data_IF_694391521054
#
_entry.id   IF_694391521054
#
_cell.length_a   1.000
_cell.length_b   1.000
_cell.length_c   1.000
_cell.angle_alpha   90.00
_cell.angle_beta   90.00
_cell.angle_gamma   90.00
#
_symmetry.space_group_name_H-M   'P 1'
#
loop_
_entity.id
_entity.type
_entity.pdbx_description
1 polymer ?
#
# COMPACT_ATOMS: atom_id res chain seq x y z
N UNK A 1 17.74 -7.52 -8.22
CA UNK A 1 16.54 -6.86 -7.01
C UNK A 1 15.17 -7.59 -7.31
N UNK A 2 14.62 -7.86 -8.34
CA UNK A 2 13.64 -8.67 -8.84
C UNK A 2 14.03 -9.89 -9.09
N UNK A 3 15.07 -9.98 -9.46
CA UNK A 3 15.75 -11.42 -10.14
C UNK A 3 15.77 -12.45 -8.82
N UNK A 4 16.22 -11.56 -7.58
CA UNK A 4 16.70 -12.53 -6.34
C UNK A 4 15.54 -13.73 -5.87
N UNK A 5 15.91 -14.41 -5.38
CA UNK A 5 14.98 -15.52 -5.27
C UNK A 5 14.59 -15.92 -3.67
N UNK A 6 13.63 -16.61 -3.54
CA UNK A 6 13.25 -16.87 -1.92
C UNK A 6 12.39 -18.48 -1.81
N UNK A 7 12.40 -19.03 -1.36
CA UNK A 7 11.33 -20.51 -1.36
C UNK A 7 10.72 -20.07 -0.18
N UNK A 8 9.35 -20.37 -0.83
CA UNK A 8 7.86 -20.12 0.78
C UNK A 8 7.70 -21.50 0.90
N UNK A 9 7.66 -21.79 1.71
CA UNK A 9 7.31 -22.95 2.29
C UNK A 9 5.55 -23.08 3.02
N UNK A 10 5.13 -22.23 2.79
CA UNK A 10 3.63 -21.65 3.74
C UNK A 10 4.00 -20.84 4.89
N UNK A 11 5.18 -21.09 5.77
CA UNK A 11 5.17 -20.26 6.66
C UNK A 11 6.67 -19.66 6.87
N UNK A 12 6.84 -18.65 7.98
CA UNK A 12 7.79 -18.18 8.68
C UNK A 12 7.89 -18.13 9.85
N UNK A 13 8.97 -18.39 11.36
CA UNK A 13 8.81 -17.88 12.43
C UNK A 13 9.24 -16.78 12.65
N UNK A 14 8.91 -15.84 13.36
CA UNK A 14 9.70 -14.31 14.15
C UNK A 14 9.66 -14.45 15.02
N UNK A 15 10.00 -14.52 15.98
CA UNK A 15 10.21 -14.74 17.75
C UNK A 15 9.06 -15.01 18.04
N UNK A 16 9.22 -17.00 17.48
CA UNK A 16 8.05 -17.55 18.30
C UNK A 16 6.84 -17.52 17.82
N UNK A 17 6.47 -16.50 16.88
CA UNK A 17 5.20 -16.24 15.64
C UNK A 17 4.94 -16.57 14.55
N UNK A 18 4.18 -17.65 14.28
CA UNK A 18 4.38 -18.37 12.88
C UNK A 18 3.74 -17.20 11.86
N UNK A 19 4.08 -16.58 10.90
CA UNK A 19 3.00 -15.93 9.76
C UNK A 19 3.33 -16.57 8.46
N UNK A 20 2.09 -16.97 8.57
CA UNK A 20 1.54 -17.55 7.42
C UNK A 20 1.41 -17.46 6.15
N UNK A 21 1.87 -18.02 4.89
CA UNK A 21 1.52 -17.61 3.57
C UNK A 21 -0.36 -17.76 3.73
N UNK A 22 -1.17 -17.05 2.96
CA UNK A 22 -2.44 -16.88 2.11
C UNK A 22 -2.76 -18.68 1.90
N UNK A 23 -1.68 -19.13 0.74
CA UNK A 23 -1.76 -19.98 -0.05
C UNK A 23 -0.65 -21.49 1.29
N UNK A 24 -1.89 -21.79 1.25
CA UNK A 24 -1.50 -23.61 1.71
C UNK A 24 -0.31 -24.22 1.27
N UNK A 25 1.03 -24.74 2.00
CA UNK A 25 1.59 -25.50 1.44
C UNK A 25 2.80 -24.21 0.58
N UNK A 26 2.54 -22.81 0.87
CA UNK A 26 3.40 -22.29 -0.17
C UNK A 26 3.43 -21.71 -1.27
N UNK A 27 4.55 -20.73 -1.87
CA UNK A 27 4.51 -20.73 -3.42
C UNK A 27 5.68 -21.34 -4.09
N UNK A 28 6.10 -22.03 -3.04
CA UNK A 28 7.69 -22.63 -3.67
C UNK A 28 8.43 -21.77 -3.87
N UNK A 29 9.70 -22.08 -5.13
CA UNK A 29 10.49 -21.20 -4.97
C UNK A 29 10.17 -19.98 -6.17
N UNK A 30 10.53 -18.12 -6.01
CA UNK A 30 9.73 -17.57 -6.44
C UNK A 30 10.86 -16.53 -6.46
N UNK A 31 10.77 -15.31 -7.49
CA UNK A 31 11.44 -14.22 -7.59
C UNK A 31 11.12 -13.00 -6.71
N UNK A 32 11.72 -12.31 -6.34
CA UNK A 32 10.87 -10.95 -5.24
C UNK A 32 10.06 -10.49 -6.44
N UNK A 33 10.12 -10.21 -7.63
CA UNK A 33 8.77 -9.84 -8.46
C UNK A 33 7.86 -11.19 -8.00
N UNK A 34 7.86 -12.23 -8.09
CA UNK A 34 6.69 -13.08 -8.00
C UNK A 34 6.26 -13.29 -6.13
N UNK A 35 6.95 -12.76 -5.60
CA UNK A 35 6.85 -12.13 -3.80
C UNK A 35 5.97 -11.38 -3.94
N UNK A 36 5.89 -10.31 -4.89
CA UNK A 36 4.58 -9.21 -4.74
C UNK A 36 3.11 -9.50 -5.39
N UNK A 37 3.42 -10.12 -6.73
CA UNK A 37 2.72 -10.64 -7.54
C UNK A 37 1.89 -11.67 -6.69
N UNK A 38 1.97 -12.68 -6.10
CA UNK A 38 1.74 -13.33 -4.95
C UNK A 38 1.19 -12.64 -3.89
N UNK A 39 1.94 -11.44 -3.89
CA UNK A 39 1.38 -11.14 -1.89
C UNK A 39 1.97 -12.24 -1.04
N UNK A 40 3.18 -13.05 -1.06
CA UNK A 40 3.48 -13.65 -0.21
C UNK A 40 3.87 -13.12 1.31
N UNK A 41 3.19 -12.95 2.01
CA UNK A 41 3.67 -13.00 3.44
C UNK A 41 5.00 -13.19 4.00
N UNK A 42 5.31 -14.94 3.74
CA UNK A 42 6.54 -15.14 4.37
C UNK A 42 7.61 -14.55 3.33
N UNK A 43 7.29 -14.14 2.16
CA UNK A 43 8.35 -13.46 0.69
C UNK A 43 8.70 -12.05 1.44
N UNK A 44 7.30 -11.32 1.84
CA UNK A 44 8.07 -9.80 2.46
C UNK A 44 8.87 -9.79 3.64
N UNK A 45 8.45 -11.07 4.62
CA UNK A 45 9.47 -11.10 5.96
C UNK A 45 10.87 -10.90 5.34
N UNK A 46 11.12 -11.90 4.54
CA UNK A 46 12.39 -12.50 3.63
C UNK A 46 13.15 -10.87 3.35
N UNK A 47 12.17 -10.02 2.37
CA UNK A 47 12.20 -8.94 2.02
C UNK A 47 12.91 -7.82 3.01
N UNK A 48 12.09 -7.77 3.85
CA UNK A 48 12.48 -6.70 5.30
C UNK A 48 13.24 -6.95 6.48
N UNK A 49 13.94 -8.39 6.13
CA UNK A 49 15.28 -9.00 6.89
C UNK A 49 16.24 -8.57 6.13
N UNK A 50 16.35 -8.78 4.89
CA UNK A 50 17.42 -8.26 3.85
C UNK A 50 17.59 -6.34 3.55
N UNK A 51 16.20 -6.08 3.42
CA UNK A 51 16.08 -4.37 4.27
C UNK A 51 16.55 -4.19 5.53
N UNK A 52 16.30 -4.60 6.59
CA UNK A 52 16.63 -3.93 7.75
C UNK A 52 15.37 -3.42 8.16
N UNK A 53 15.38 -3.38 9.50
CA UNK A 53 13.93 -2.88 10.64
C UNK A 53 14.32 -1.07 10.73
N UNK A 54 15.63 -0.73 10.61
CA UNK A 54 15.82 0.98 10.97
C UNK A 54 15.33 1.21 9.66
N UNK A 55 15.72 0.69 8.01
CA UNK A 55 15.46 1.25 6.55
C UNK A 55 14.17 0.98 6.22
N UNK A 56 13.25 -0.22 6.64
CA UNK A 56 12.04 -0.17 6.89
C UNK A 56 11.03 1.29 7.80
N UNK A 57 11.42 1.01 8.66
CA UNK A 57 10.94 2.16 9.95
C UNK A 57 11.30 3.62 8.93
N UNK A 58 12.27 4.06 8.17
CA UNK A 58 12.78 5.33 7.52
C UNK A 58 11.50 5.25 6.30
N UNK A 59 11.40 4.24 5.66
CA UNK A 59 11.19 4.54 4.42
C UNK A 59 9.44 4.91 4.95
N UNK A 60 8.92 3.68 5.76
CA UNK A 60 7.64 4.25 6.41
C UNK A 60 7.10 5.42 6.89
N UNK A 61 8.15 6.29 7.76
CA UNK A 61 8.17 8.01 7.87
C UNK A 61 8.25 8.92 6.58
N UNK A 62 9.43 7.91 6.01
CA UNK A 62 9.48 8.79 4.77
C UNK A 62 8.13 9.45 3.96
N UNK A 63 7.44 8.50 3.63
CA UNK A 63 5.88 8.09 2.31
C UNK A 63 5.42 8.85 3.36
N UNK A 64 5.16 9.34 4.88
CA UNK A 64 4.18 10.14 5.44
C UNK A 64 3.36 9.50 6.18
N UNK A 65 3.16 8.17 6.52
CA UNK A 65 2.75 7.32 7.35
C UNK A 65 2.94 7.36 9.09
N UNK A 66 1.95 7.65 9.99
CA UNK A 66 1.89 8.17 11.35
C UNK A 66 1.89 9.45 11.69
N UNK A 67 1.60 10.69 10.59
CA UNK A 67 1.30 11.83 10.78
C UNK A 67 -0.01 12.38 9.78
N UNK A 68 -0.47 13.05 10.49
CA UNK A 68 -1.56 13.74 9.46
C UNK A 68 -0.65 14.23 8.19
N UNK A 69 -1.57 14.05 6.91
CA UNK A 69 -1.23 14.57 5.49
C UNK A 69 -1.65 16.28 5.00
N UNK A 70 -2.29 17.42 6.16
CA UNK A 70 -2.25 18.51 5.83
C UNK A 70 -3.88 18.18 4.93
N UNK A 71 -4.39 17.53 4.68
CA UNK A 71 -5.09 17.55 3.73
C UNK A 71 -6.16 18.94 3.83
N UNK A 72 -6.92 19.53 3.42
CA UNK A 72 -7.67 20.58 3.57
C UNK A 72 -9.43 20.03 4.14
N UNK A 73 -9.07 19.21 5.04
CA UNK A 73 -10.33 18.65 5.33
C UNK A 73 -10.07 18.88 6.99
N UNK A 74 -11.39 18.65 7.97
CA UNK A 74 -11.57 18.39 9.29
C UNK A 74 -11.55 17.15 9.79
N UNK A 75 -10.95 16.36 11.04
CA UNK A 75 -11.14 15.53 11.67
C UNK A 75 -9.83 14.19 11.36
N UNK A 76 -8.79 14.81 10.61
CA UNK A 76 -8.12 14.12 10.01
C UNK A 76 -7.28 13.38 10.83
N UNK A 77 -7.36 11.85 10.49
CA UNK A 77 -6.15 11.16 12.16
C UNK A 77 -4.74 11.12 11.39
N UNK A 78 -4.00 10.89 12.31
CA UNK A 78 -2.53 9.99 12.06
C UNK A 78 -2.08 9.01 11.66
N UNK A 79 -3.31 8.19 11.83
CA UNK A 79 -2.99 6.38 11.81
C UNK A 79 -1.76 6.27 13.28
N UNK A 80 -1.82 4.88 13.15
CA UNK A 80 -0.89 3.96 14.60
C UNK A 80 0.18 3.89 13.82
N UNK A 81 1.57 3.80 14.09
CA UNK A 81 2.65 3.11 14.01
C UNK A 81 3.67 2.82 15.18
N UNK A 82 4.20 2.24 15.37
CA UNK A 82 5.17 1.88 16.62
C UNK A 82 6.28 3.26 16.53
N UNK A 83 6.58 3.59 17.69
CA UNK A 83 7.83 4.07 18.18
C UNK A 83 8.36 3.58 17.90
N UNK A 84 10.06 4.40 17.43
CA UNK A 84 11.19 3.40 17.12
C UNK A 84 12.22 2.57 18.24
N UNK A 85 11.94 3.23 19.14
CA UNK A 85 12.40 2.34 20.46
C UNK A 85 11.81 1.02 20.91
N UNK A 86 10.31 0.81 20.17
CA UNK A 86 9.58 -0.54 20.24
C UNK A 86 9.44 -1.49 19.22
N UNK A 87 10.40 -0.89 17.89
CA UNK A 87 10.75 -1.68 16.53
C UNK A 87 11.35 -2.41 16.39
N UNK A 88 11.18 -3.84 16.41
CA UNK A 88 11.89 -4.99 16.96
C UNK A 88 11.79 -5.80 15.39
N UNK A 89 11.84 -7.26 15.54
CA UNK A 89 12.30 -7.88 14.31
C UNK A 89 10.38 -8.17 14.26
N UNK A 90 9.80 -8.25 15.38
CA UNK A 90 8.35 -9.12 14.53
C UNK A 90 7.66 -7.69 14.30
N UNK A 91 7.81 -6.31 14.96
CA UNK A 91 7.05 -5.48 13.82
C UNK A 91 7.54 -5.07 12.82
N UNK A 92 8.97 -5.45 12.34
CA UNK A 92 9.47 -4.79 11.31
C UNK A 92 9.02 -6.25 10.01
N UNK A 93 8.87 -7.58 10.74
CA UNK A 93 8.59 -8.36 9.52
C UNK A 93 6.78 -8.40 9.49
N UNK A 94 5.99 -7.56 10.75
CA UNK A 94 4.37 -7.84 10.17
C UNK A 94 4.46 -6.60 9.55
N UNK A 95 5.13 -5.44 9.85
CA UNK A 95 5.03 -3.93 8.60
C UNK A 95 5.02 -4.39 7.32
N UNK A 96 6.14 -5.48 7.09
CA UNK A 96 6.62 -5.86 5.73
C UNK A 96 5.44 -6.38 4.76
N UNK A 97 4.35 -6.54 5.22
CA UNK A 97 3.02 -7.18 4.52
C UNK A 97 1.95 -6.39 5.60
N UNK A 98 1.83 -5.08 5.76
CA UNK A 98 0.93 -4.46 6.45
C UNK A 98 0.08 -5.04 7.27
N UNK A 99 0.77 -5.41 8.60
CA UNK A 99 0.24 -5.51 9.53
C UNK A 99 1.25 -4.43 10.73
N UNK A 100 0.51 -4.65 11.54
CA UNK A 100 1.14 -3.74 13.11
C UNK A 100 1.24 -2.04 12.70
N UNK A 101 0.59 -1.93 11.66
CA UNK A 101 0.47 -0.55 10.86
C UNK A 101 -0.98 -0.42 11.08
N UNK A 102 -1.31 1.60 11.07
CA UNK A 102 -3.31 1.38 10.76
C UNK A 102 -2.94 2.57 10.58
N UNK A 103 -3.47 3.09 9.22
CA UNK A 103 -3.42 4.21 8.00
C UNK A 103 -4.89 4.44 7.69
N UNK A 104 -4.65 5.57 7.23
CA UNK A 104 -5.75 6.52 6.58
C UNK A 104 -5.79 6.07 5.22
N UNK A 105 -7.21 6.30 4.57
CA UNK A 105 -6.95 6.05 2.94
C UNK A 105 -6.46 7.32 2.44
N UNK A 106 -6.72 8.38 2.76
CA UNK A 106 -5.47 9.51 2.36
C UNK A 106 -4.25 9.42 2.27
N UNK A 107 -3.72 8.60 3.65
CA UNK A 107 -2.04 8.60 3.31
C UNK A 107 -1.92 7.41 2.44
N UNK A 108 -2.28 6.21 2.73
CA UNK A 108 -2.21 5.01 1.21
C UNK A 108 -2.13 5.94 0.08
N UNK A 109 -3.50 6.62 -0.49
CA UNK A 109 -3.18 7.19 -1.90
C UNK A 109 -1.58 8.03 -1.53
N UNK A 110 -1.61 8.96 -1.05
CA UNK A 110 -0.37 10.15 -1.20
C UNK A 110 0.59 9.38 -1.20
N UNK A 111 1.06 7.98 -0.29
CA UNK A 111 2.09 7.56 -0.29
C UNK A 111 2.29 6.91 -1.55
N UNK A 112 1.19 5.65 -2.41
CA UNK A 112 0.89 5.45 -3.76
C UNK A 112 1.45 6.49 -4.47
N UNK A 113 0.69 7.58 -4.64
CA UNK A 113 0.96 8.38 -5.58
C UNK A 113 2.57 9.00 -5.77
N UNK A 114 3.29 8.78 -4.43
CA UNK A 114 4.87 9.04 -4.66
C UNK A 114 5.50 7.99 -4.92
N UNK A 115 4.76 6.75 -5.14
CA UNK A 115 5.76 5.60 -5.10
C UNK A 115 5.76 5.55 -6.83
N UNK A 116 4.66 6.19 -7.63
CA UNK A 116 4.59 5.82 -8.69
C UNK A 116 5.11 7.46 -9.58
N UNK A 117 4.80 8.33 -8.83
CA UNK A 117 4.76 9.98 -10.02
C UNK A 117 6.84 10.28 -9.50
N UNK A 118 7.42 9.30 -9.33
CA UNK A 118 8.76 9.35 -9.54
C UNK A 118 9.46 10.22 -8.17
N UNK A 119 8.60 9.88 -6.81
CA UNK A 119 9.59 10.12 -5.53
C UNK A 119 8.72 11.10 -4.83
N UNK A 120 7.59 12.20 -5.16
CA UNK A 120 7.51 13.18 -4.89
C UNK A 120 6.08 13.37 -3.99
N UNK A 121 6.20 13.32 -2.55
CA UNK A 121 5.21 13.35 -1.71
C UNK A 121 4.53 14.99 -1.67
N UNK A 122 3.02 14.95 -2.15
CA UNK A 122 2.55 15.80 -1.79
C UNK A 122 1.20 16.09 -0.81
N UNK A 123 1.34 17.38 -0.19
CA UNK A 123 -0.12 18.02 0.56
C UNK A 123 -0.88 17.39 -0.24
N UNK A 124 -2.11 16.47 -0.37
CA UNK A 124 -3.52 16.21 -0.89
C UNK A 124 -4.11 17.31 -0.75
N UNK A 125 -5.56 17.80 -1.48
CA UNK A 125 -6.14 18.99 -1.24
C UNK A 125 -7.79 18.40 -1.95
N UNK A 126 -8.44 19.11 -1.37
CA UNK A 126 -9.79 18.87 -2.03
C UNK A 126 -10.27 20.17 -2.13
N UNK A 127 -10.14 21.35 -2.13
CA UNK A 127 -10.26 22.57 -2.34
C UNK A 127 -9.11 22.90 -3.64
N UNK A 128 -9.72 23.52 -5.14
CA UNK A 128 -8.97 24.08 -5.82
C UNK A 128 -8.80 25.71 -5.58
N UNK A 129 -10.33 26.11 -5.61
CA UNK A 129 -10.33 27.52 -5.22
C UNK A 129 -11.30 28.03 -4.77
N UNK A 130 -11.47 29.36 -3.84
CA UNK A 130 -12.42 29.98 -3.17
C UNK A 130 -13.09 30.94 -4.32
N UNK A 131 -14.16 30.94 -4.88
CA UNK A 131 -14.75 32.36 -6.00
C UNK A 131 -15.90 32.49 -5.06
N UNK A 132 -16.31 34.06 -5.15
CA UNK A 132 -17.45 34.46 -5.09
C UNK A 132 -18.58 34.23 -6.15
N UNK A 133 -19.90 33.47 -5.95
CA UNK A 133 -20.72 33.15 -6.27
C UNK A 133 -21.46 34.18 -7.07
N UNK A 134 -21.35 35.52 -6.53
CA UNK A 134 -22.37 36.57 -7.26
C UNK A 134 -21.97 37.25 -8.17
N UNK A 135 -20.26 37.55 -8.72
CA UNK A 135 -19.48 37.68 -9.57
C UNK A 135 -18.95 36.49 -10.21
N UNK A 136 -18.51 35.60 -10.15
CA UNK A 136 -17.72 34.54 -10.46
C UNK A 136 -16.05 34.61 -9.99
N UNK A 137 -16.08 35.72 -9.28
CA UNK A 137 -14.67 36.47 -9.06
C UNK A 137 -13.89 35.19 -8.30
N UNK A 138 -12.27 34.83 -8.28
CA UNK A 138 -11.45 34.22 -8.02
C UNK A 138 -10.72 34.89 -7.11
N UNK A 139 -11.41 34.61 -5.68
CA UNK A 139 -10.56 35.41 -4.29
C UNK A 139 -9.16 34.38 -4.09
N UNK A 140 -9.35 33.04 -3.95
CA UNK A 140 -7.93 32.48 -3.90
C UNK A 140 -7.88 31.17 -4.39
N UNK A 141 -6.73 30.79 -4.73
CA UNK A 141 -6.30 30.02 -5.33
C UNK A 141 -5.52 29.31 -4.33
N UNK A 142 -5.60 27.55 -3.83
CA UNK A 142 -5.09 26.23 -2.80
C UNK A 142 -3.65 26.23 -3.89
N UNK A 143 -2.59 26.65 -3.66
CA UNK A 143 -1.40 25.92 -4.32
C UNK A 143 -0.81 24.82 -3.77
N UNK A 144 -0.67 23.64 -4.89
CA UNK A 144 -0.05 22.31 -4.83
C UNK A 144 1.56 22.45 -3.88
N UNK A 145 1.30 21.89 -2.63
CA UNK A 145 2.53 22.23 -1.72
C UNK A 145 3.26 20.29 -2.16
N UNK A 146 4.54 20.77 -1.95
CA UNK A 146 5.09 19.16 -1.97
C UNK A 146 5.62 19.35 -0.27
N UNK A 147 5.43 18.17 0.26
CA UNK A 147 5.96 17.76 1.44
C UNK A 147 7.56 17.56 1.57
N UNK A 148 7.41 16.07 0.57
CA UNK A 148 8.57 15.84 0.37
C UNK A 148 9.27 15.48 -1.28
N UNK A 149 10.41 15.66 -1.40
CA UNK A 149 11.05 15.48 -2.35
C UNK A 149 11.95 13.95 -2.60
N UNK A 150 12.08 13.90 -3.56
CA UNK A 150 12.70 12.03 -3.68
C UNK A 150 12.90 11.21 -2.52
N UNK A 151 11.49 10.95 -2.17
CA UNK A 151 11.22 9.94 -0.70
C UNK A 151 12.16 8.69 -2.00
N UNK A 152 11.58 8.02 -2.78
CA UNK A 152 12.97 7.45 -3.50
C UNK A 152 13.02 7.87 -4.85
N UNK A 153 13.96 7.24 -5.43
CA UNK A 153 14.66 7.73 -7.29
C UNK A 153 13.46 7.22 -8.33
N UNK A 154 13.40 8.22 -9.25
CA UNK A 154 12.77 8.20 -10.76
C UNK A 154 13.01 6.50 -11.04
N UNK A 155 14.17 6.14 -10.58
CA UNK A 155 14.53 4.94 -11.61
C UNK A 155 13.53 4.19 -10.42
N UNK A 156 13.69 4.02 -9.45
CA UNK A 156 12.85 3.17 -8.44
C UNK A 156 11.16 2.98 -8.43
N UNK A 157 10.98 4.49 -8.84
CA UNK A 157 9.78 4.79 -9.10
C UNK A 157 9.47 4.18 -10.04
N UNK A 158 10.09 4.17 -11.37
CA UNK A 158 10.10 3.01 -12.51
C UNK A 158 9.78 1.56 -12.74
N UNK A 159 10.79 1.48 -11.54
CA UNK A 159 10.57 0.08 -10.98
C UNK A 159 9.26 -0.43 -10.38
N UNK A 160 9.09 0.25 -9.77
CA UNK A 160 7.60 0.07 -8.78
C UNK A 160 6.32 -0.07 -9.75
N UNK A 161 6.54 1.20 -10.46
CA UNK A 161 5.30 0.89 -12.14
C UNK A 161 5.26 -0.28 -12.40
N UNK A 162 6.18 -0.98 -13.01
CA UNK A 162 6.50 -2.65 -13.54
C UNK A 162 5.63 -3.49 -12.95
N UNK A 163 6.58 -3.44 -11.94
CA UNK A 163 6.19 -4.32 -10.29
C UNK A 163 4.35 -4.67 -10.02
N UNK A 164 4.27 -3.30 -10.16
CA UNK A 164 2.60 -2.74 -9.79
C UNK A 164 1.70 -3.41 -10.78
N UNK A 165 2.37 -3.13 -12.20
CA UNK A 165 1.57 -3.99 -13.34
C UNK A 165 2.20 -5.21 -13.48
N UNK A 166 2.56 -5.95 -13.20
CA UNK A 166 2.46 -7.17 -13.23
C UNK A 166 1.83 -7.88 -12.23
N UNK A 167 1.55 -7.38 -10.73
CA UNK A 167 0.12 -7.79 -10.09
C UNK A 167 -0.96 -7.97 -10.64
N UNK A 168 -1.24 -6.65 -10.77
CA UNK A 168 -2.74 -6.80 -12.27
C UNK A 168 -2.28 -7.88 -13.31
N UNK A 169 -1.37 -7.66 -13.96
CA UNK A 169 -1.46 -8.70 -15.44
C UNK A 169 -1.33 -9.88 -14.92
N UNK A 170 -0.68 -10.62 -13.91
CA UNK A 170 -0.12 -11.77 -14.11
C UNK A 170 -0.49 -12.24 -12.32
N UNK A 171 -0.37 -11.52 -11.22
CA UNK A 171 -0.78 -11.73 -9.76
C UNK A 171 -1.88 -11.72 -9.32
N UNK A 172 -1.89 -11.37 -7.84
CA UNK A 172 -3.24 -11.44 -7.42
C UNK A 172 -4.40 -10.66 -7.50
N UNK A 173 -3.92 -8.81 -8.42
CA UNK A 173 -4.83 -8.20 -8.67
C UNK A 173 -5.21 -8.23 -10.21
N UNK A 174 -5.25 -9.66 -10.93
CA UNK A 174 -5.85 -9.80 -12.13
C UNK A 174 -7.21 -9.86 -12.73
N UNK A 175 -8.06 -9.29 -11.47
CA UNK A 175 -9.67 -8.99 -11.55
C UNK A 175 -9.54 -7.39 -12.40
N UNK A 176 -9.10 -6.51 -11.79
CA UNK A 176 -8.58 -5.53 -11.90
C UNK A 176 -8.10 -5.37 -13.42
N UNK A 177 -7.41 -6.24 -14.12
CA UNK A 177 -6.99 -6.46 -15.64
C UNK A 177 -7.48 -5.89 -16.44
N UNK A 178 -7.50 -4.51 -17.13
CA UNK A 178 -8.48 -3.57 -18.46
C UNK A 178 -7.53 -3.64 -19.46
N UNK A 179 -7.88 -4.75 -20.69
CA UNK A 179 -7.36 -5.00 -22.23
C UNK A 179 -6.99 -3.32 -22.70
N UNK A 180 -5.57 -3.55 -23.05
CA UNK A 180 -5.79 -2.14 -23.51
C UNK A 180 -4.77 -0.70 -22.24
N UNK A 181 -5.21 -1.00 -21.33
CA UNK A 181 -4.85 0.02 -20.35
C UNK A 181 -3.82 -0.82 -19.33
N UNK A 182 -2.42 -0.14 -19.04
CA UNK A 182 -1.49 -0.12 -18.06
C UNK A 182 -1.90 -0.07 -16.72
N UNK A 183 -2.66 -1.05 -16.38
CA UNK A 183 -3.33 -0.83 -14.85
C UNK A 183 -2.06 -1.09 -13.70
N UNK A 184 -2.00 -1.09 -13.08
CA UNK A 184 -0.80 -1.33 -11.75
C UNK A 184 -1.59 -1.17 -10.44
N UNK A 185 -1.10 -2.37 -9.73
CA UNK A 185 -1.64 -1.95 -7.91
C UNK A 185 -1.39 -3.02 -7.44
N UNK A 186 -1.88 -3.30 -5.97
CA UNK A 186 -1.79 -3.74 -4.99
C UNK A 186 -2.72 -4.27 -4.08
N UNK A 187 -3.40 -5.15 -3.99
CA UNK A 187 -4.52 -5.62 -2.85
C UNK A 187 -4.23 -5.79 -1.73
N UNK A 188 -5.21 -5.45 -0.69
CA UNK A 188 -4.92 -5.62 0.67
C UNK A 188 -5.86 -6.42 1.14
N UNK A 189 -5.79 -7.47 2.50
CA UNK A 189 -6.69 -8.16 3.24
C UNK A 189 -6.13 -8.03 4.52
N UNK A 190 -6.67 -6.77 4.98
CA UNK A 190 -6.00 -6.56 6.69
C UNK A 190 -7.04 -7.46 7.77
N UNK A 191 -6.68 -7.72 8.49
CA UNK A 191 -7.55 -8.21 9.95
C UNK A 191 -7.68 -7.05 11.22
N UNK A 192 -9.07 -7.00 11.00
CA UNK A 192 -9.55 -6.17 12.22
C UNK A 192 -8.37 -5.79 13.52
N UNK A 193 -8.19 -5.26 14.02
CA UNK A 193 -7.73 -5.12 15.39
C UNK A 193 -8.71 -4.37 16.13
N UNK A 194 -8.94 -4.85 17.39
CA UNK A 194 -9.89 -3.96 18.28
C UNK A 194 -8.90 -4.13 19.74
N UNK A 195 -8.37 -3.15 20.31
CA UNK A 195 -7.90 -3.00 21.64
C UNK A 195 -6.08 -3.81 21.21
N UNK A 196 -5.87 -3.84 19.91
CA UNK A 196 -4.68 -4.72 20.05
C UNK A 196 -4.58 -6.09 20.12
N UNK A 197 -6.14 -6.84 19.59
CA UNK A 197 -6.52 -8.15 19.83
C UNK A 197 -7.42 -8.14 17.86
N UNK A 198 -6.36 -8.59 17.11
CA UNK A 198 -7.29 -9.18 15.62
C UNK A 198 -8.37 -9.72 16.14
N UNK A 199 -9.40 -9.84 15.51
CA UNK A 199 -10.53 -10.20 15.37
C UNK A 199 -10.75 -11.38 14.39
N UNK A 200 -11.53 -12.87 14.53
CA UNK A 200 -11.48 -13.40 13.73
C UNK A 200 -12.22 -13.43 12.90
N UNK A 201 -12.28 -13.70 11.21
CA UNK A 201 -13.15 -13.71 10.14
C UNK A 201 -13.63 -12.54 10.16
N UNK A 202 -13.05 -11.12 10.96
CA UNK A 202 -13.21 -9.90 10.39
C UNK A 202 -12.19 -9.25 9.37
N UNK A 203 -12.84 -8.62 8.23
CA UNK A 203 -11.37 -7.78 7.44
C UNK A 203 -11.83 -7.25 6.63
N UNK A 204 -10.74 -5.78 6.97
CA UNK A 204 -11.25 -4.71 5.99
C UNK A 204 -10.30 -5.27 4.28
N UNK A 205 -10.79 -5.46 2.99
CA UNK A 205 -10.66 -6.34 1.89
C UNK A 205 -10.47 -4.42 1.36
N UNK A 206 -9.48 -4.61 0.62
CA UNK A 206 -9.00 -3.45 -0.07
C UNK A 206 -8.10 -3.58 -1.80
N UNK A 207 -8.16 -2.81 -2.30
CA UNK A 207 -6.88 -2.45 -3.49
C UNK A 207 -6.75 -1.10 -3.67
N UNK A 208 -5.74 -0.41 -4.19
CA UNK A 208 -5.18 0.42 -4.42
C UNK A 208 -4.49 0.24 -5.69
N UNK A 209 -4.74 0.96 -6.40
CA UNK A 209 -4.35 1.00 -7.70
C UNK A 209 -4.13 1.86 -8.62
N UNK A 210 -3.40 2.28 -10.12
CA UNK A 210 -3.54 3.91 -10.42
C UNK A 210 -3.06 3.08 -12.43
N UNK A 211 -3.30 4.13 -13.20
CA UNK A 211 -3.11 4.12 -14.25
C UNK A 211 -3.24 5.52 -15.29
N UNK A 212 -2.52 5.62 -16.03
CA UNK A 212 -1.65 4.07 -17.14
C UNK A 212 -0.14 4.22 -16.06
N UNK A 213 0.34 2.95 -16.11
CA UNK A 213 1.45 2.75 -15.58
C UNK A 213 2.64 3.43 -16.05
N UNK A 214 2.93 3.82 -17.01
CA UNK A 214 3.64 4.23 -17.65
C UNK A 214 3.85 5.50 -18.10
N UNK A 215 2.55 6.30 -17.65
CA UNK A 215 2.49 7.52 -17.43
C UNK A 215 0.98 8.16 -16.10
N UNK A 216 1.21 7.64 -15.06
CA UNK A 216 0.33 7.96 -14.02
C UNK A 216 -0.60 9.19 -14.02
N UNK A 217 -1.49 8.84 -14.13
CA UNK A 217 -2.67 9.89 -14.46
C UNK A 217 -4.13 9.88 -12.89
N UNK A 218 -4.33 8.99 -12.91
CA UNK A 218 -5.26 8.55 -11.35
C UNK A 218 -4.96 7.44 -11.02
N UNK A 219 -5.35 7.92 -9.34
CA UNK A 219 -5.19 6.70 -8.12
C UNK A 219 -6.19 6.35 -7.95
N UNK A 220 -7.21 5.09 -7.81
CA UNK A 220 -8.04 4.65 -6.89
C UNK A 220 -8.11 3.76 -6.16
N UNK A 221 -8.54 4.06 -4.75
CA UNK A 221 -8.73 3.15 -3.34
C UNK A 221 -10.23 2.83 -3.34
N UNK A 222 -10.26 1.47 -3.20
CA UNK A 222 -11.30 1.38 -2.91
C UNK A 222 -11.46 -0.25 -1.90
N UNK A 223 -12.16 0.28 -0.25
CA UNK A 223 -11.99 -0.79 0.91
C UNK A 223 -13.50 -1.16 1.29
N UNK A 224 -13.61 -2.24 1.86
CA UNK A 224 -14.77 -2.65 2.41
C UNK A 224 -14.75 -3.12 3.86
N UNK A 225 -15.21 -2.22 4.31
CA UNK A 225 -14.92 -3.23 6.14
C UNK A 225 -16.09 -4.34 6.10
N UNK A 226 -15.38 -5.04 6.83
CA UNK A 226 -16.47 -6.53 7.47
C UNK A 226 -17.53 -6.75 6.53
N UNK A 227 -17.23 -7.51 4.85
CA UNK A 227 -18.03 -7.74 4.56
C UNK A 227 -18.21 -9.09 4.62
N UNK A 228 -19.69 -9.16 4.82
CA UNK A 228 -20.34 -10.93 5.16
C UNK A 228 -20.32 -11.62 3.69
N UNK A 229 -19.34 -12.45 3.68
CA UNK A 229 -18.82 -13.28 2.43
C UNK A 229 -17.99 -14.22 2.90
N UNK A 230 -18.30 -15.08 2.28
CA UNK A 230 -17.35 -16.49 2.67
C UNK A 230 -16.19 -16.38 1.74
N UNK A 231 -15.80 -15.53 0.97
CA UNK A 231 -14.73 -15.03 -0.24
C UNK A 231 -14.31 -13.72 0.74
N UNK A 232 -13.05 -13.93 1.33
CA UNK A 232 -12.25 -12.49 1.59
C UNK A 232 -11.43 -12.55 1.29
N UNK A 233 -11.12 -12.48 -0.38
CA UNK A 233 -10.05 -11.31 -1.21
C UNK A 233 -10.58 -10.60 -1.34
N UNK A 234 -9.29 -9.51 -1.21
CA UNK A 234 -9.12 -8.12 -1.99
C UNK A 234 -8.81 -8.50 -3.40
N UNK A 235 -7.99 -8.85 -3.62
CA UNK A 235 -8.16 -9.36 -5.11
C UNK A 235 -10.09 -9.88 -6.13
N UNK A 236 -10.06 -10.44 -5.12
CA UNK A 236 -11.50 -11.11 -6.07
C UNK A 236 -12.37 -10.37 -5.88
N UNK A 237 -12.96 -9.51 -4.55
CA UNK A 237 -14.05 -9.07 -4.42
C UNK A 237 -14.06 -7.52 -5.29
N UNK A 238 -12.54 -6.54 -4.81
CA UNK A 238 -12.24 -5.39 -5.05
C UNK A 238 -12.13 -5.19 -6.33
N UNK A 239 -10.98 -6.21 -7.24
CA UNK A 239 -10.78 -6.19 -8.55
C UNK A 239 -11.64 -5.98 -9.56
N UNK A 240 -12.56 -6.45 -9.56
CA UNK A 240 -14.31 -6.10 -10.25
C UNK A 240 -14.40 -4.49 -10.29
N UNK A 241 -14.19 -4.17 -8.94
CA UNK A 241 -14.84 -2.73 -8.85
C UNK A 241 -13.60 -1.57 -9.41
N UNK A 242 -12.37 -2.19 -9.16
CA UNK A 242 -11.28 -1.19 -9.96
C UNK A 242 -11.19 -0.94 -11.51
N UNK A 243 -11.92 -2.07 -11.71
CA UNK A 243 -11.80 -2.21 -13.36
C UNK A 243 -13.01 -1.66 -13.95
#
# INVERSE_FOLDING_TARGET
MFKDTYYDTGSVVVEGRVIKSWKKGGHGLQTFLEVLENSSNPGFVEISRRLGAEKLYEYVKAFGFSKKTGVDLVGESSGIFFDYEDYGELENATTAFGQGISTTAIQLVRAFCALINGGTLYVPKISKSLILTSTQEVLFNFPTAIERENVISKETSGLMRYALESVVSKGSGRKAYIEGYKVGGKTGTAQKAVNGVYLENEYILSFLAGAPMDNPQIVVYVAMDNLKSTIQYGGTIIGPIIK
#
